data_IF_362603274569
#
_entry.id   IF_362603274569
#
_cell.length_a   1.000
_cell.length_b   1.000
_cell.length_c   1.000
_cell.angle_alpha   90.00
_cell.angle_beta   90.00
_cell.angle_gamma   90.00
#
_symmetry.space_group_name_H-M   'P 1'
#
loop_
_entity.id
_entity.type
_entity.pdbx_description
1 polymer ?
#
# COMPACT_ATOMS: atom_id res chain seq x y z
N UNK A 1 5.13 -13.66 5.86
CA UNK A 1 5.03 -12.65 5.39
C UNK A 1 3.72 -11.59 5.41
N UNK A 2 2.63 -12.11 4.37
CA UNK A 2 1.61 -11.59 4.31
C UNK A 2 0.89 -11.33 5.98
N UNK A 3 0.78 -12.05 6.88
CA UNK A 3 0.15 -12.32 8.10
C UNK A 3 0.86 -11.00 9.02
N UNK A 4 2.69 -10.51 8.64
CA UNK A 4 3.36 -9.35 9.33
C UNK A 4 2.37 -8.31 8.95
N UNK A 5 2.28 -8.08 7.24
CA UNK A 5 2.13 -6.63 6.84
C UNK A 5 0.66 -6.67 7.38
N UNK A 6 -0.59 -7.78 7.14
CA UNK A 6 -1.77 -7.48 7.67
C UNK A 6 -1.55 -6.79 9.06
N UNK A 7 -1.00 -7.31 10.19
CA UNK A 7 -1.01 -7.29 11.44
C UNK A 7 -0.49 -5.48 11.17
N UNK A 8 0.67 -5.55 10.58
CA UNK A 8 1.20 -3.88 10.97
C UNK A 8 0.08 -3.31 10.70
N UNK A 9 -0.64 -2.84 9.70
CA UNK A 9 -1.70 -2.44 9.54
C UNK A 9 -3.11 -2.68 10.22
N UNK A 10 -3.10 -3.10 10.90
CA UNK A 10 -4.42 -3.50 11.82
C UNK A 10 -5.03 -4.20 11.24
N UNK A 11 -5.26 -4.90 9.98
CA UNK A 11 -6.08 -5.36 8.87
C UNK A 11 -6.86 -4.35 8.28
N UNK A 12 -6.76 -3.18 8.29
CA UNK A 12 -7.48 -2.89 7.63
C UNK A 12 -6.64 -1.40 6.13
N UNK A 13 -8.15 -1.70 5.22
CA UNK A 13 -7.31 -0.62 4.12
C UNK A 13 -6.47 0.75 4.33
N UNK A 14 -5.47 0.80 4.13
CA UNK A 14 -5.08 2.07 4.28
C UNK A 14 -5.43 3.41 3.67
N UNK A 15 -5.92 3.26 2.15
CA UNK A 15 -6.09 3.85 0.87
C UNK A 15 -7.88 4.20 1.46
N UNK A 16 -8.53 3.61 1.89
CA UNK A 16 -9.97 3.76 2.34
C UNK A 16 -9.93 4.46 3.70
N UNK A 17 -8.84 4.57 4.82
CA UNK A 17 -8.78 4.82 5.57
C UNK A 17 -8.14 6.23 5.86
N UNK A 18 -7.42 6.69 4.59
CA UNK A 18 -6.69 8.08 4.71
C UNK A 18 -7.45 9.06 3.39
N UNK A 19 -7.81 8.00 2.48
CA UNK A 19 -8.08 8.70 1.01
C UNK A 19 -9.78 9.21 0.99
N UNK A 20 -10.17 7.79 1.33
CA UNK A 20 -11.57 7.49 0.62
C UNK A 20 -12.35 8.23 2.38
N UNK A 21 -12.21 7.85 3.55
CA UNK A 21 -12.52 8.36 4.52
C UNK A 21 -13.42 7.31 5.38
N UNK A 22 -13.53 6.09 4.80
CA UNK A 22 -13.71 4.65 5.16
C UNK A 22 -12.98 3.67 6.11
N UNK A 23 -13.63 2.72 7.29
CA UNK A 23 -13.19 2.40 7.66
C UNK A 23 -13.53 0.42 7.22
N UNK A 24 -12.45 0.23 5.88
CA UNK A 24 -12.41 -0.95 5.34
C UNK A 24 -11.76 -2.35 5.92
N UNK A 25 -11.94 -3.01 5.75
CA UNK A 25 -10.51 -4.65 6.13
C UNK A 25 -10.27 -4.80 4.99
N UNK A 26 -8.41 -4.95 4.66
CA UNK A 26 -8.01 -5.24 4.00
C UNK A 26 -8.05 -6.68 3.48
N UNK A 27 -7.84 -6.77 2.47
CA UNK A 27 -7.47 -8.14 1.61
C UNK A 27 -6.90 -8.96 1.38
N UNK A 28 -5.89 -8.19 0.67
CA UNK A 28 -4.08 -8.66 -0.07
C UNK A 28 -3.01 -7.02 0.50
N UNK A 29 -2.39 -7.58 0.39
CA UNK A 29 -0.61 -6.78 0.17
C UNK A 29 -0.56 -6.48 -1.11
N UNK A 30 -0.39 -5.02 -1.44
CA UNK A 30 0.38 -4.73 -2.48
C UNK A 30 1.68 -4.20 -2.77
N UNK A 31 2.45 -4.14 -3.44
CA UNK A 31 3.87 -4.18 -3.41
C UNK A 31 3.92 -2.42 -3.98
N UNK A 32 4.53 -1.39 -3.17
CA UNK A 32 4.38 -0.51 -3.72
C UNK A 32 5.33 -0.13 -4.82
N UNK A 33 6.80 -0.30 -4.72
CA UNK A 33 7.76 -0.60 -5.78
C UNK A 33 7.23 -2.27 -6.33
N UNK A 34 7.18 -2.10 -7.67
CA UNK A 34 6.26 -3.31 -8.25
C UNK A 34 7.83 -4.29 -8.22
N UNK A 35 7.47 -5.16 -8.41
CA UNK A 35 8.64 -6.25 -8.43
C UNK A 35 9.49 -6.96 -9.73
N UNK A 36 8.89 -6.28 -10.67
CA UNK A 36 9.23 -5.85 -11.74
C UNK A 36 10.60 -5.00 -12.26
N UNK A 37 10.78 -3.73 -11.35
CA UNK A 37 11.15 -3.17 -11.11
C UNK A 37 11.97 -3.17 -10.17
N UNK A 38 12.02 -3.53 -8.86
CA UNK A 38 12.96 -4.03 -8.10
C UNK A 38 12.11 -5.34 -7.59
N UNK A 39 13.10 -6.52 -7.70
CA UNK A 39 13.29 -7.88 -7.32
C UNK A 39 13.70 -8.05 -5.81
N UNK A 40 14.55 -7.10 -5.42
CA UNK A 40 15.01 -6.91 -3.74
C UNK A 40 14.37 -7.00 -3.21
N UNK A 41 13.25 -5.68 -3.60
CA UNK A 41 12.98 -5.34 -2.28
C UNK A 41 11.32 -6.18 -2.04
N UNK A 42 11.30 -7.59 -2.76
CA UNK A 42 10.24 -8.80 -2.70
C UNK A 42 9.25 -8.64 -1.33
N UNK A 43 10.97 -9.01 -0.33
CA UNK A 43 10.59 -9.15 1.47
C UNK A 43 10.32 -8.26 2.10
N UNK A 44 10.57 -6.85 1.63
CA UNK A 44 10.55 -5.74 2.12
C UNK A 44 9.22 -5.43 2.87
N UNK A 45 8.92 -5.08 3.99
CA UNK A 45 7.53 -4.48 4.52
C UNK A 45 7.28 -3.69 4.63
N UNK A 46 7.92 -2.66 4.44
CA UNK A 46 7.65 -1.10 4.14
C UNK A 46 7.44 -0.99 2.58
N UNK A 47 7.41 -1.53 1.82
CA UNK A 47 7.27 -1.73 0.54
C UNK A 47 6.20 -2.37 0.44
N UNK A 48 5.11 -2.44 0.99
CA UNK A 48 3.93 -3.34 1.41
C UNK A 48 2.54 -2.57 2.11
N UNK A 49 1.75 -2.49 0.95
CA UNK A 49 0.65 -1.45 1.91
C UNK A 49 -0.48 -2.83 1.96
N UNK A 50 -1.40 -2.37 3.04
CA UNK A 50 -2.62 -3.61 3.01
C UNK A 50 -3.69 -2.66 2.57
N UNK A 51 -4.78 -3.21 1.82
CA UNK A 51 -5.83 -3.00 1.02
C UNK A 51 -6.67 -3.94 0.58
N UNK A 52 -8.03 -3.61 0.31
CA UNK A 52 -9.08 -4.19 -0.69
C UNK A 52 -9.12 -4.49 -1.83
N UNK A 53 -9.17 -5.79 -2.60
CA UNK A 53 -8.90 -5.99 -3.81
C UNK A 53 -9.52 -5.15 -4.69
N UNK A 54 -10.60 -4.09 -4.36
CA UNK A 54 -11.03 -3.30 -5.21
C UNK A 54 -9.41 -1.68 -5.32
N UNK A 55 -9.45 -1.71 -3.93
CA UNK A 55 -8.51 -0.05 -3.85
C UNK A 55 -6.67 -0.72 -4.92
N UNK A 56 -6.65 -2.46 -4.38
CA UNK A 56 -5.69 -2.95 -4.58
C UNK A 56 -5.67 -2.76 -6.44
N UNK A 57 -7.12 -3.04 -6.69
CA UNK A 57 -6.88 -3.29 -8.70
C UNK A 57 -6.62 -1.49 -9.16
N UNK A 58 -7.35 -1.04 -8.37
CA UNK A 58 -7.25 0.74 -8.82
C UNK A 58 -6.15 1.45 -8.86
N UNK A 59 -5.58 1.33 -7.48
CA UNK A 59 -4.10 1.61 -7.96
C UNK A 59 -2.70 1.21 -9.04
N UNK A 60 -3.32 -0.59 -8.95
CA UNK A 60 -2.35 -1.18 -9.98
C UNK A 60 -2.81 -0.53 -11.10
N UNK A 61 -3.61 -0.63 -11.87
CA UNK A 61 -3.95 0.48 -12.90
C UNK A 61 -3.57 1.38 -13.32
N UNK A 62 -3.87 2.43 -12.39
CA UNK A 62 -3.42 3.57 -11.99
C UNK A 62 -1.80 3.67 -12.10
N UNK A 63 -0.83 3.06 -11.25
CA UNK A 63 0.14 3.18 -11.63
C UNK A 63 1.36 2.52 -13.41
N UNK A 64 0.03 1.56 -14.04
CA UNK A 64 0.82 1.15 -15.48
C UNK A 64 0.94 2.49 -15.85
N UNK A 65 -0.50 3.49 -16.17
CA UNK A 65 -0.74 4.13 -17.42
C UNK A 65 0.39 5.44 -17.85
N UNK A 66 1.33 5.94 -16.84
CA UNK A 66 2.49 6.33 -17.54
C UNK A 66 3.11 6.52 -16.35
N UNK A 67 4.49 6.62 -16.71
CA UNK A 67 6.08 6.45 -15.25
C UNK A 67 5.55 7.26 -14.44
N UNK A 68 5.23 8.79 -15.04
CA UNK A 68 5.61 9.61 -13.82
C UNK A 68 4.19 9.52 -12.79
N UNK A 69 2.81 9.24 -13.48
CA UNK A 69 2.24 8.79 -12.31
C UNK A 69 2.39 8.05 -11.60
N UNK A 70 3.16 6.64 -12.01
CA UNK A 70 3.51 5.63 -10.84
C UNK A 70 4.26 6.28 -9.78
N UNK A 71 5.14 7.02 -10.31
CA UNK A 71 6.34 7.73 -8.84
C UNK A 71 5.21 8.54 -8.42
N UNK A 72 4.33 9.19 -8.65
CA UNK A 72 3.52 10.03 -7.77
C UNK A 72 2.69 9.05 -6.82
N UNK A 73 2.22 8.26 -7.27
CA UNK A 73 1.30 7.37 -6.68
C UNK A 73 2.08 6.59 -5.71
N UNK A 74 3.57 6.36 -5.82
CA UNK A 74 4.62 5.67 -4.53
C UNK A 74 4.63 6.38 -3.93
N UNK A 75 4.76 7.32 -4.31
CA UNK A 75 5.40 8.42 -2.96
C UNK A 75 4.54 8.71 -2.50
N UNK A 76 2.43 8.83 -2.94
CA UNK A 76 1.72 8.93 -1.90
C UNK A 76 1.67 7.98 -0.90
N UNK A 77 1.38 6.56 -1.48
CA UNK A 77 1.57 5.08 -1.00
C UNK A 77 2.55 5.37 0.48
N UNK A 78 3.79 5.54 -0.19
CA UNK A 78 4.83 5.38 1.13
C UNK A 78 4.53 7.07 2.08
N UNK A 79 3.84 8.01 2.39
CA UNK A 79 3.20 8.94 3.03
C UNK A 79 2.33 8.42 3.75
N UNK A 80 1.61 7.48 2.98
CA UNK A 80 0.19 6.87 3.43
C UNK A 80 0.57 6.11 4.34
N UNK A 81 1.98 5.21 4.75
CA UNK A 81 2.44 4.25 5.52
C UNK A 81 2.66 4.74 6.86
N UNK A 82 3.66 5.75 6.60
CA UNK A 82 4.59 6.89 7.43
C UNK A 82 3.46 7.66 8.17
N UNK A 83 2.58 8.37 7.80
CA UNK A 83 1.42 8.59 8.75
C UNK A 83 0.65 7.81 9.41
N UNK A 84 0.07 6.32 9.04
CA UNK A 84 -0.05 5.39 9.99
C UNK A 84 1.14 4.86 11.26
N UNK A 85 2.52 4.90 10.43
CA UNK A 85 3.10 4.28 11.92
C UNK A 85 3.18 5.37 12.64
N UNK A 86 3.47 6.31 12.52
CA UNK A 86 3.26 7.95 13.43
C UNK A 86 2.17 8.16 14.09
N UNK A 87 0.74 7.89 13.74
CA UNK A 87 -0.15 7.58 14.54
C UNK A 87 -0.84 6.69 15.34
N UNK A 88 -0.08 5.61 15.00
CA UNK A 88 -0.67 4.04 15.60
C UNK A 88 0.73 3.17 16.25
N UNK A 89 1.72 4.47 16.76
CA UNK A 89 3.54 4.46 17.38
C UNK A 89 3.60 2.83 16.81
N UNK A 90 3.91 2.16 15.39
CA UNK A 90 4.24 1.41 15.21
C UNK A 90 5.16 1.31 14.41
#
# INVERSE_FOLDING_TARGET
MKDKVKDKFKKIDIYSYYVLGELEYGQTAHHIEPLKDNWDRRLEIDNLIYLTESNHQKIHKAMEKDKKNKKQIMDMLYELIRRFEQEFKI
#
